data_IF_098452164752
#
_entry.id   IF_098452164752
#
_cell.length_a   1.000
_cell.length_b   1.000
_cell.length_c   1.000
_cell.angle_alpha   90.00
_cell.angle_beta   90.00
_cell.angle_gamma   90.00
#
_symmetry.space_group_name_H-M   'P 1'
#
loop_
_entity.id
_entity.type
_entity.pdbx_description
1 polymer ?
#
# COMPACT_ATOMS: atom_id res chain seq x y z
N UNK A 1 10.25 4.53 21.78
CA UNK A 1 9.88 3.17 22.29
C UNK A 1 8.72 2.75 21.40
N UNK A 2 8.20 3.82 20.38
CA UNK A 2 6.84 2.96 19.78
C UNK A 2 7.04 2.67 18.17
N UNK A 3 8.48 2.88 18.17
CA UNK A 3 8.72 3.80 16.18
C UNK A 3 9.21 2.50 15.30
N UNK A 4 8.95 1.15 15.43
CA UNK A 4 9.71 -0.05 14.17
C UNK A 4 8.19 -1.00 14.45
N UNK A 5 7.40 -1.31 15.88
CA UNK A 5 6.51 -2.26 16.07
C UNK A 5 5.08 -1.66 15.40
N UNK A 6 4.81 -0.64 15.78
CA UNK A 6 3.94 0.19 15.59
C UNK A 6 3.85 0.29 13.88
N UNK A 7 4.93 0.68 13.39
CA UNK A 7 5.05 0.62 11.89
C UNK A 7 4.58 -0.52 11.14
N UNK A 8 5.65 -1.49 11.79
CA UNK A 8 5.11 -2.84 11.02
C UNK A 8 3.52 -3.53 11.17
N UNK A 9 2.48 -3.13 12.28
CA UNK A 9 1.74 -3.29 11.78
C UNK A 9 0.87 -2.71 11.23
N UNK A 10 0.86 -1.25 11.49
CA UNK A 10 0.51 -0.41 10.33
C UNK A 10 0.32 -0.92 8.60
N UNK A 11 2.05 -1.25 8.90
CA UNK A 11 2.03 -2.07 7.13
C UNK A 11 1.30 -2.97 6.72
N UNK A 12 1.36 -3.95 7.70
CA UNK A 12 0.37 -5.54 7.94
C UNK A 12 -1.23 -4.98 7.23
N UNK A 13 -1.63 -4.47 8.45
CA UNK A 13 -3.09 -3.60 7.90
C UNK A 13 -3.39 -3.28 6.76
N UNK A 14 -2.32 -2.14 6.17
CA UNK A 14 -2.62 -1.63 4.98
C UNK A 14 -2.03 -2.29 3.66
N UNK A 15 -1.70 -3.33 3.99
CA UNK A 15 -1.04 -4.80 3.29
C UNK A 15 -2.90 -5.52 3.16
N UNK A 16 -3.35 -5.53 3.97
CA UNK A 16 -4.56 -6.68 3.85
C UNK A 16 -5.59 -5.83 3.52
N UNK A 17 -5.55 -4.37 3.75
CA UNK A 17 -6.80 -3.75 2.84
C UNK A 17 -6.41 -3.26 1.25
N UNK A 18 -5.23 -3.75 0.89
CA UNK A 18 -5.22 -3.78 -0.84
C UNK A 18 -5.64 -4.67 -1.36
N UNK A 19 -6.46 -6.16 -0.35
CA UNK A 19 -7.24 -6.71 -1.23
C UNK A 19 -9.10 -6.80 -1.03
N UNK A 20 -9.52 -5.42 -0.65
CA UNK A 20 -10.62 -5.04 -0.22
C UNK A 20 -11.44 -4.96 -1.22
N UNK A 21 -12.76 -5.55 -1.14
CA UNK A 21 -13.87 -5.47 -2.07
C UNK A 21 -14.28 -3.66 -2.93
N UNK A 22 -14.02 -2.78 -2.11
CA UNK A 22 -14.09 -1.49 -1.81
C UNK A 22 -13.02 -0.74 -2.73
N UNK A 23 -13.19 0.00 -3.65
CA UNK A 23 -12.27 0.24 -4.54
C UNK A 23 -11.21 1.48 -4.17
N UNK A 24 -12.16 2.44 -2.64
CA UNK A 24 -11.76 3.19 -2.20
C UNK A 24 -10.68 3.22 -1.15
N UNK A 25 -11.16 1.96 -0.42
CA UNK A 25 -9.92 1.13 0.70
C UNK A 25 -8.80 0.37 0.04
N UNK A 26 -8.91 -0.02 -1.18
CA UNK A 26 -8.01 -0.49 -1.87
C UNK A 26 -6.64 0.84 -2.12
N UNK A 27 -7.44 1.94 -2.62
CA UNK A 27 -6.88 2.92 -3.52
C UNK A 27 -6.06 3.73 -2.05
N UNK A 28 -6.93 3.98 -1.18
CA UNK A 28 -6.00 4.64 -0.19
C UNK A 28 -5.30 4.04 0.94
N UNK A 29 -5.20 2.40 0.78
CA UNK A 29 -3.95 1.82 1.34
C UNK A 29 -2.62 1.72 0.21
N UNK A 30 -3.16 2.09 -0.82
CA UNK A 30 -1.94 1.99 -1.68
C UNK A 30 -1.20 3.84 -1.18
N UNK A 31 -2.25 4.45 -1.35
CA UNK A 31 -2.09 6.48 -1.23
C UNK A 31 -0.94 6.38 0.15
N UNK A 32 -1.32 5.72 1.04
CA UNK A 32 -0.75 5.62 2.10
C UNK A 32 0.16 4.71 2.68
N UNK A 33 0.91 3.35 1.91
CA UNK A 33 1.93 2.95 1.81
C UNK A 33 2.98 3.65 1.02
N UNK A 34 2.49 4.61 -0.11
CA UNK A 34 3.46 5.60 -0.85
C UNK A 34 3.80 6.70 0.14
N UNK A 35 2.82 7.46 0.77
CA UNK A 35 3.08 8.58 1.48
C UNK A 35 4.23 8.10 2.87
N UNK A 36 4.27 6.31 3.39
CA UNK A 36 5.13 6.14 4.21
C UNK A 36 6.61 6.06 3.80
N UNK A 37 6.65 5.86 2.70
CA UNK A 37 8.25 6.16 2.26
C UNK A 37 9.04 4.96 2.61
N UNK A 38 10.25 5.10 2.88
CA UNK A 38 10.86 4.38 3.37
C UNK A 38 10.81 3.24 4.19
N UNK A 39 9.73 3.60 5.27
CA UNK A 39 9.66 3.17 6.23
C UNK A 39 8.39 1.94 5.84
N UNK A 40 8.08 1.74 4.82
CA UNK A 40 7.42 0.92 3.69
C UNK A 40 7.81 0.73 2.42
N UNK A 41 9.65 0.24 2.51
CA UNK A 41 10.41 0.40 1.54
C UNK A 41 10.58 -1.13 1.50
N UNK A 42 9.62 -1.93 2.18
CA UNK A 42 10.09 -3.71 1.96
C UNK A 42 9.53 -4.23 0.74
N UNK A 43 10.19 -5.63 0.42
CA UNK A 43 10.30 -6.66 -0.41
C UNK A 43 8.63 -7.08 -0.65
N UNK A 44 7.76 -6.58 0.60
CA UNK A 44 6.16 -7.37 0.49
C UNK A 44 5.83 -5.94 -0.21
N UNK A 45 5.10 -5.18 0.47
CA UNK A 45 4.95 -3.71 0.07
C UNK A 45 5.50 -3.73 -1.41
N UNK A 46 6.42 -3.53 -1.83
CA UNK A 46 6.75 -3.54 -3.45
C UNK A 46 6.04 -4.72 -4.07
N UNK A 47 6.10 -5.98 -3.73
CA UNK A 47 5.26 -6.82 -4.32
C UNK A 47 3.61 -6.68 -4.66
N UNK A 48 3.03 -6.07 -3.30
CA UNK A 48 1.88 -5.85 -2.62
C UNK A 48 1.40 -4.50 -3.82
N UNK A 49 2.12 -3.72 -4.24
CA UNK A 49 1.86 -2.44 -4.86
C UNK A 49 2.60 -2.68 -6.31
N UNK A 50 3.00 -3.54 -6.66
CA UNK A 50 3.12 -4.71 -8.14
C UNK A 50 1.88 -4.95 -8.16
N UNK A 51 1.44 -5.83 -7.47
CA UNK A 51 0.16 -6.28 -8.21
C UNK A 51 -1.29 -5.36 -7.74
N UNK A 52 -1.56 -3.99 -7.26
CA UNK A 52 -1.94 -3.58 -7.55
C UNK A 52 -1.93 -2.19 -8.70
N UNK A 53 -0.92 -2.45 -9.55
CA UNK A 53 -0.89 -1.98 -10.82
C UNK A 53 -1.42 -3.20 -11.60
N UNK A 54 -2.26 -3.79 -11.71
CA UNK A 54 -2.77 -4.93 -12.56
C UNK A 54 -4.89 -4.29 -12.29
N UNK A 55 -4.92 -3.59 -10.67
CA UNK A 55 -6.32 -3.43 -10.37
C UNK A 55 -6.97 -3.00 -11.52
N UNK A 56 -8.81 -3.25 -11.37
CA UNK A 56 -9.54 -3.15 -12.13
C UNK A 56 -9.81 -1.56 -12.26
N UNK A 57 -9.76 -0.93 -11.07
CA UNK A 57 -10.06 0.57 -10.70
C UNK A 57 -8.57 1.45 -11.27
N UNK A 58 -9.09 2.56 -11.93
CA UNK A 58 -7.96 3.51 -12.69
C UNK A 58 -7.15 4.19 -11.47
N UNK A 59 -7.86 4.05 -10.67
CA UNK A 59 -7.19 5.54 -9.17
C UNK A 59 -6.46 4.27 -8.16
N UNK A 60 -6.86 3.10 -8.05
CA UNK A 60 -5.80 1.95 -7.60
C UNK A 60 -4.78 2.12 -8.17
N UNK A 61 -4.35 1.35 -9.60
CA UNK A 61 -3.77 1.28 -10.27
C UNK A 61 -2.63 2.63 -10.55
N UNK A 62 -3.22 4.13 -10.78
CA UNK A 62 -2.40 5.23 -10.70
C UNK A 62 -1.79 5.71 -9.12
N UNK A 63 -2.50 5.38 -8.28
CA UNK A 63 -1.63 5.58 -6.75
C UNK A 63 -0.71 4.38 -6.67
N UNK A 64 -1.13 2.78 -6.95
CA UNK A 64 0.16 2.01 -7.14
C UNK A 64 1.64 2.51 -7.82
N UNK A 65 1.62 3.26 -9.08
CA UNK A 65 2.12 3.66 -9.75
C UNK A 65 3.21 4.88 -8.88
N UNK A 66 2.13 5.68 -8.02
CA UNK A 66 2.91 7.02 -7.35
C UNK A 66 3.64 6.24 -5.88
N UNK A 67 2.99 5.45 -5.64
CA UNK A 67 3.64 4.87 -4.70
C UNK A 67 5.04 4.07 -4.86
N UNK A 68 4.76 3.56 -6.24
CA UNK A 68 6.14 2.95 -6.70
C UNK A 68 7.42 3.79 -7.25
N UNK A 69 7.29 5.28 -7.38
CA UNK A 69 8.25 6.08 -7.99
C UNK A 69 8.53 6.72 -6.87
#
# INVERSE_FOLDING_TARGET
MGDKAGTAEVIRALLAALGDEKEHVRRNACEALGKMGDKAGTAEVIRALLAALGDEKEHVRRNACEALG
#
